data_IF_168466098721
#
_entry.id   IF_168466098721
#
_cell.length_a   1.000
_cell.length_b   1.000
_cell.length_c   1.000
_cell.angle_alpha   90.00
_cell.angle_beta   90.00
_cell.angle_gamma   90.00
#
_symmetry.space_group_name_H-M   'P 1'
#
loop_
_entity.id
_entity.type
_entity.pdbx_description
1 polymer ?
#
# COMPACT_ATOMS: atom_id res chain seq x y z
N UNK A 1 -13.35 38.30 29.59
CA UNK A 1 -12.80 37.46 28.18
C UNK A 1 -12.30 35.99 28.14
N UNK A 2 -13.40 35.45 28.62
CA UNK A 2 -12.78 33.73 28.94
C UNK A 2 -13.32 32.84 27.64
N UNK A 3 -12.56 32.37 26.54
CA UNK A 3 -12.40 31.87 25.31
C UNK A 3 -13.08 30.23 25.95
N UNK A 4 -13.88 29.60 25.78
CA UNK A 4 -13.95 27.99 25.75
C UNK A 4 -13.51 27.56 25.03
N UNK A 5 -12.17 26.63 25.48
CA UNK A 5 -11.43 25.69 24.27
C UNK A 5 -12.26 25.10 24.08
N UNK A 6 -13.16 24.93 22.84
CA UNK A 6 -13.69 24.15 22.70
C UNK A 6 -13.30 22.51 22.29
N UNK A 7 -13.40 21.45 23.98
CA UNK A 7 -13.11 20.13 23.89
C UNK A 7 -13.44 19.35 22.43
N UNK A 8 -13.01 19.44 21.96
CA UNK A 8 -13.60 18.61 20.63
C UNK A 8 -13.35 16.68 20.10
N UNK A 9 -13.88 16.30 20.52
CA UNK A 9 -13.23 14.81 20.18
C UNK A 9 -13.22 14.57 18.73
N UNK A 10 -12.49 13.80 18.51
CA UNK A 10 -12.41 13.02 16.78
C UNK A 10 -12.82 11.71 16.71
N UNK A 11 -13.77 11.33 15.61
CA UNK A 11 -13.47 9.72 16.02
C UNK A 11 -13.29 9.56 14.44
N UNK A 12 -12.42 8.72 14.15
CA UNK A 12 -11.90 8.07 12.72
C UNK A 12 -12.53 6.57 12.85
N UNK A 13 -12.54 6.02 11.67
CA UNK A 13 -12.80 4.81 11.74
C UNK A 13 -11.70 3.70 10.98
N UNK A 14 -11.13 2.82 11.41
CA UNK A 14 -10.26 1.54 10.62
C UNK A 14 -11.46 0.44 10.53
N UNK A 15 -10.46 -0.36 9.81
CA UNK A 15 -11.55 -1.83 9.24
C UNK A 15 -10.25 -2.89 9.75
N UNK A 16 -10.93 -3.90 10.50
CA UNK A 16 -10.12 -4.72 11.32
C UNK A 16 -8.70 -5.75 10.71
N UNK A 17 -7.84 -5.64 11.42
CA UNK A 17 -6.63 -6.68 11.82
C UNK A 17 -7.48 -7.94 12.23
N UNK A 18 -7.32 -9.08 11.68
CA UNK A 18 -7.65 -10.80 12.51
C UNK A 18 -6.49 -11.12 12.84
N UNK A 19 -6.75 -11.68 14.27
CA UNK A 19 -5.95 -12.01 15.06
C UNK A 19 -4.72 -13.22 15.08
N UNK A 20 -3.83 -13.23 15.59
CA UNK A 20 -3.14 -14.51 15.29
C UNK A 20 -3.29 -15.68 16.40
N UNK A 21 -3.60 -16.54 16.36
CA UNK A 21 -4.00 -17.80 16.77
C UNK A 21 -2.46 -18.76 17.34
N UNK A 22 -2.36 -18.82 18.74
CA UNK A 22 -1.24 -19.26 19.02
C UNK A 22 -1.62 -20.68 19.11
N UNK A 23 -0.88 -21.40 18.84
CA UNK A 23 -0.25 -23.05 18.55
C UNK A 23 0.51 -23.56 19.20
N UNK A 24 0.45 -24.43 20.12
CA UNK A 24 1.66 -24.73 20.82
C UNK A 24 2.13 -26.09 20.40
N UNK A 25 3.74 -25.50 20.09
CA UNK A 25 4.81 -26.64 19.34
C UNK A 25 4.87 -28.07 20.66
N UNK A 26 4.16 -29.01 19.98
CA UNK A 26 4.48 -30.30 20.50
C UNK A 26 5.69 -31.37 19.52
N UNK A 27 6.68 -31.30 20.64
CA UNK A 27 8.11 -31.63 19.40
C UNK A 27 7.45 -33.06 19.56
N UNK A 28 7.38 -34.03 18.09
CA UNK A 28 7.38 -34.83 17.78
C UNK A 28 8.94 -35.52 17.59
N UNK A 29 9.40 -36.53 18.13
CA UNK A 29 11.17 -36.88 17.59
C UNK A 29 10.85 -37.79 16.55
N UNK A 30 11.06 -37.35 15.05
CA UNK A 30 11.65 -38.41 14.00
C UNK A 30 13.03 -39.03 13.88
N UNK A 31 13.04 -40.15 14.38
CA UNK A 31 13.77 -41.05 13.56
C UNK A 31 13.96 -41.27 12.18
N UNK A 32 15.74 -40.89 12.10
CA UNK A 32 15.68 -40.37 10.50
C UNK A 32 16.45 -42.00 10.02
N UNK A 33 15.63 -42.34 9.36
CA UNK A 33 15.68 -43.91 8.47
C UNK A 33 16.56 -43.40 7.60
N UNK A 34 17.75 -43.79 7.51
CA UNK A 34 18.69 -43.95 6.35
C UNK A 34 18.27 -44.22 5.13
N UNK A 35 18.24 -43.63 4.19
CA UNK A 35 17.62 -43.90 2.67
C UNK A 35 18.03 -43.74 1.51
N UNK A 36 19.42 -44.24 1.40
CA UNK A 36 19.94 -43.85 0.40
C UNK A 36 19.42 -44.70 -0.77
N UNK A 37 18.97 -43.87 -2.12
CA UNK A 37 18.48 -43.98 -3.27
C UNK A 37 18.21 -42.78 -4.36
N UNK A 38 19.04 -42.86 -5.29
CA UNK A 38 18.82 -41.47 -6.36
C UNK A 38 18.29 -40.78 -6.64
N UNK A 39 18.28 -39.66 -7.39
CA UNK A 39 17.01 -39.06 -8.27
C UNK A 39 15.64 -38.23 -7.60
N UNK A 40 15.86 -37.24 -6.89
CA UNK A 40 14.70 -36.47 -6.91
C UNK A 40 15.06 -34.91 -7.35
N UNK A 41 14.42 -34.59 -8.52
CA UNK A 41 14.53 -33.37 -10.03
C UNK A 41 14.18 -32.73 -8.77
N UNK A 42 15.12 -31.97 -8.62
CA UNK A 42 14.81 -30.20 -7.57
C UNK A 42 13.91 -29.85 -8.51
N UNK A 43 13.06 -28.68 -7.53
CA UNK A 43 12.00 -27.52 -8.67
C UNK A 43 12.61 -26.33 -8.58
N UNK A 44 12.63 -26.33 -10.23
CA UNK A 44 13.09 -25.00 -10.52
C UNK A 44 14.56 -23.80 -9.67
N UNK A 45 15.22 -23.77 -10.00
CA UNK A 45 16.03 -23.04 -9.57
C UNK A 45 15.65 -21.55 -10.02
N UNK A 46 15.63 -20.41 -9.19
CA UNK A 46 14.91 -19.30 -9.83
C UNK A 46 15.94 -18.71 -9.90
N UNK A 47 16.86 -18.45 -10.98
CA UNK A 47 17.75 -18.28 -12.28
C UNK A 47 17.70 -16.96 -12.05
N UNK A 48 18.54 -16.20 -10.24
CA UNK A 48 18.66 -14.64 -10.82
C UNK A 48 19.85 -14.70 -11.87
N UNK A 49 19.28 -13.67 -12.83
CA UNK A 49 20.28 -13.37 -13.74
C UNK A 49 21.31 -12.66 -13.10
N UNK A 50 22.99 -12.92 -13.32
CA UNK A 50 23.70 -12.36 -12.39
C UNK A 50 24.50 -11.33 -13.05
N UNK A 51 23.76 -10.99 -14.28
CA UNK A 51 24.53 -9.78 -15.19
C UNK A 51 23.70 -8.53 -14.92
N UNK A 52 22.32 -8.97 -14.16
CA UNK A 52 22.33 -7.87 -12.96
C UNK A 52 23.50 -6.63 -12.44
N UNK A 53 23.62 -5.54 -12.70
CA UNK A 53 24.43 -4.70 -12.29
C UNK A 53 24.44 -4.43 -10.56
N UNK A 54 25.39 -5.03 -9.94
CA UNK A 54 25.34 -4.30 -8.78
C UNK A 54 26.62 -3.38 -8.79
N UNK A 55 26.02 -1.87 -8.68
CA UNK A 55 27.26 -0.90 -8.61
C UNK A 55 27.87 -1.02 -7.69
N UNK A 56 29.01 -1.39 -8.58
CA UNK A 56 30.49 -0.49 -8.19
C UNK A 56 31.36 -0.39 -9.38
N UNK A 57 31.99 0.82 -9.40
CA UNK A 57 32.80 1.68 -10.44
C UNK A 57 34.09 0.73 -10.77
N UNK A 58 34.44 1.22 -12.28
CA UNK A 58 35.77 1.39 -12.03
C UNK A 58 36.33 0.19 -13.58
N UNK A 59 36.34 0.77 -14.75
CA UNK A 59 36.49 0.26 -16.31
C UNK A 59 37.91 -0.48 -16.10
N UNK A 60 37.91 -1.45 -17.58
CA UNK A 60 38.62 -1.81 -18.14
C UNK A 60 38.30 -2.68 -19.44
N UNK A 61 38.99 -2.17 -20.51
CA UNK A 61 39.10 -2.57 -21.44
C UNK A 61 37.63 -3.37 -22.86
N UNK A 62 37.12 -2.94 -24.02
CA UNK A 62 36.47 -3.46 -24.88
C UNK A 62 36.87 -4.46 -25.52
N UNK A 63 35.78 -5.41 -25.60
CA UNK A 63 35.99 -6.19 -26.51
C UNK A 63 34.46 -6.19 -27.08
N UNK A 64 34.10 -6.69 -28.49
CA UNK A 64 32.31 -6.81 -29.18
C UNK A 64 31.91 -5.87 -28.26
N UNK A 65 31.19 -4.54 -28.71
CA UNK A 65 30.48 -3.58 -29.06
C UNK A 65 29.12 -3.76 -30.00
N UNK A 66 27.89 -5.04 -28.97
CA UNK A 66 26.82 -5.14 -29.06
C UNK A 66 26.28 -4.21 -28.13
N UNK A 67 26.37 -2.98 -29.06
CA UNK A 67 25.44 -1.87 -28.31
C UNK A 67 24.03 -2.13 -28.03
N UNK A 68 23.29 -2.71 -26.95
CA UNK A 68 21.85 -2.51 -26.62
C UNK A 68 21.46 -1.06 -26.77
N UNK A 69 20.64 -0.85 -27.64
CA UNK A 69 19.69 0.49 -27.84
C UNK A 69 18.80 0.58 -26.77
N UNK A 70 18.77 1.01 -25.59
CA UNK A 70 17.69 1.01 -24.68
C UNK A 70 17.15 2.21 -24.81
N UNK A 71 15.81 1.84 -25.45
CA UNK A 71 15.23 3.14 -25.38
C UNK A 71 14.45 3.24 -24.07
N UNK A 72 14.75 3.97 -23.24
CA UNK A 72 13.46 4.14 -22.18
C UNK A 72 13.05 5.00 -22.44
N UNK A 73 11.45 4.80 -22.86
CA UNK A 73 10.02 5.91 -22.73
C UNK A 73 10.32 6.07 -21.23
N UNK A 74 10.54 7.10 -20.46
CA UNK A 74 10.41 7.84 -19.55
C UNK A 74 8.92 7.73 -19.57
N UNK A 75 7.47 7.82 -20.19
CA UNK A 75 6.27 7.84 -19.99
C UNK A 75 5.57 6.86 -19.21
N UNK A 76 5.75 5.00 -19.92
CA UNK A 76 5.62 4.17 -18.76
C UNK A 76 5.68 4.36 -17.82
N UNK A 77 6.25 4.61 -17.01
CA UNK A 77 6.53 4.41 -15.35
C UNK A 77 6.13 5.13 -15.01
N UNK A 78 5.68 6.36 -14.94
CA UNK A 78 4.89 7.90 -15.07
C UNK A 78 3.41 7.37 -14.95
N UNK A 79 2.67 6.66 -16.26
CA UNK A 79 1.64 6.21 -16.21
C UNK A 79 0.89 5.31 -15.29
N UNK A 80 1.62 4.36 -14.94
CA UNK A 80 1.20 3.32 -13.71
C UNK A 80 0.49 2.39 -14.86
N UNK A 81 0.79 1.91 -16.50
CA UNK A 81 0.05 0.95 -17.16
C UNK A 81 -0.03 0.04 -16.49
N UNK A 82 0.25 -0.92 -16.07
CA UNK A 82 0.21 -2.14 -15.03
C UNK A 82 -1.51 -2.16 -14.04
N UNK A 83 -1.47 -1.20 -13.93
CA UNK A 83 -3.35 -0.84 -13.57
C UNK A 83 -4.16 -0.80 -14.25
N UNK A 84 -4.09 -1.12 -15.87
CA UNK A 84 -4.64 -0.89 -16.80
C UNK A 84 -4.86 0.64 -17.18
N UNK A 85 -5.45 0.97 -18.73
CA UNK A 85 -5.62 2.25 -19.45
C UNK A 85 -7.03 2.98 -19.26
N UNK A 86 -8.01 2.07 -18.82
CA UNK A 86 -9.15 2.45 -18.99
C UNK A 86 -9.39 3.04 -17.80
N UNK A 87 -8.71 3.49 -16.62
CA UNK A 87 -9.53 4.11 -15.27
C UNK A 87 -10.42 5.27 -15.72
N UNK A 88 -11.42 5.48 -14.65
CA UNK A 88 -12.17 6.42 -14.34
C UNK A 88 -11.34 8.04 -13.43
N UNK A 89 -10.94 8.89 -14.45
CA UNK A 89 -10.01 10.09 -13.70
C UNK A 89 -11.03 10.93 -13.18
N UNK A 90 -10.27 11.35 -12.10
CA UNK A 90 -11.25 12.44 -11.15
C UNK A 90 -10.48 13.83 -10.99
N UNK A 91 -10.98 14.62 -11.20
CA UNK A 91 -10.37 16.08 -11.43
C UNK A 91 -10.72 17.21 -9.94
N UNK A 92 -10.38 17.99 -9.33
CA UNK A 92 -10.52 18.74 -8.31
C UNK A 92 -9.22 18.73 -6.82
N UNK A 93 -9.37 19.14 -6.54
CA UNK A 93 -8.66 19.30 -4.85
C UNK A 93 -9.81 19.76 -3.75
N UNK A 94 -9.53 18.42 -2.87
CA UNK A 94 -10.21 18.92 -1.75
C UNK A 94 -8.76 19.09 -1.00
N UNK A 95 -8.94 20.37 -0.12
CA UNK A 95 -8.23 21.12 0.73
C UNK A 95 -8.91 21.75 1.92
N UNK A 96 -8.10 21.03 3.13
CA UNK A 96 -8.76 21.10 4.24
C UNK A 96 -8.19 22.46 5.25
N UNK A 97 -8.88 23.33 5.51
CA UNK A 97 -8.45 24.45 6.25
C UNK A 97 -7.22 24.40 7.54
N UNK A 98 -6.45 24.65 7.43
CA UNK A 98 -5.63 24.98 8.92
C UNK A 98 -5.98 24.96 9.89
N UNK A 99 -5.99 24.21 10.73
CA UNK A 99 -6.18 23.75 12.41
C UNK A 99 -7.65 23.07 12.54
N UNK A 100 -8.42 22.60 11.13
CA UNK A 100 -9.90 22.13 10.99
C UNK A 100 -9.62 20.67 11.32
N UNK A 101 -10.96 20.33 12.15
CA UNK A 101 -10.57 18.85 13.05
C UNK A 101 -12.01 18.05 11.66
N UNK A 102 -11.05 16.65 10.84
CA UNK A 102 -11.53 16.19 10.14
C UNK A 102 -11.58 14.73 10.19
N UNK A 103 -13.03 14.22 9.76
CA UNK A 103 -13.42 12.68 9.90
C UNK A 103 -12.99 12.29 8.78
N UNK A 104 -11.63 11.40 8.67
CA UNK A 104 -11.30 10.83 6.98
C UNK A 104 -10.95 9.41 7.38
N UNK A 105 -11.70 8.25 6.70
CA UNK A 105 -11.55 6.74 6.63
C UNK A 105 -10.16 6.28 6.61
N UNK A 106 -9.67 5.25 7.40
CA UNK A 106 -8.58 5.05 7.30
C UNK A 106 -8.37 3.64 6.40
N UNK A 107 -7.56 3.66 5.25
CA UNK A 107 -7.31 2.51 4.55
C UNK A 107 -6.48 1.40 5.46
N UNK A 108 -7.19 0.46 6.12
CA UNK A 108 -6.16 -0.59 6.74
C UNK A 108 -4.82 -1.30 5.75
N UNK A 109 -4.03 -1.85 6.49
CA UNK A 109 -2.81 -2.66 6.14
C UNK A 109 -2.07 -1.65 4.51
N UNK A 110 -2.03 -0.20 4.43
CA UNK A 110 -1.27 0.46 3.76
C UNK A 110 -0.26 0.71 4.78
N UNK A 111 1.26 -0.08 4.86
CA UNK A 111 2.26 0.31 5.72
C UNK A 111 3.28 1.32 5.04
N UNK A 112 2.58 2.31 4.44
CA UNK A 112 3.84 3.20 3.59
C UNK A 112 3.72 4.27 4.38
N UNK A 113 5.00 5.37 4.63
CA UNK A 113 4.52 6.70 4.84
C UNK A 113 4.82 7.40 3.33
N UNK A 114 3.52 7.63 3.46
CA UNK A 114 3.26 8.82 1.77
C UNK A 114 3.51 10.32 2.38
N UNK A 115 4.17 11.02 1.25
CA UNK A 115 4.74 12.14 1.08
C UNK A 115 3.64 12.94 1.18
N UNK A 116 3.10 13.94 0.45
CA UNK A 116 2.32 15.15 -0.35
C UNK A 116 2.98 15.28 -1.61
N UNK A 117 2.13 14.81 -2.60
CA UNK A 117 2.54 15.16 -4.26
C UNK A 117 3.12 13.66 -4.24
N UNK A 118 3.28 12.51 -3.54
CA UNK A 118 3.59 11.20 -3.72
C UNK A 118 2.27 10.87 -4.42
N UNK A 119 2.31 10.18 -5.52
CA UNK A 119 1.09 8.63 -6.34
C UNK A 119 1.41 7.77 -5.77
N UNK A 120 0.18 6.94 -5.38
CA UNK A 120 -0.08 5.85 -4.10
C UNK A 120 -0.92 4.94 -5.28
N UNK A 121 -0.15 4.11 -5.74
CA UNK A 121 -1.29 3.45 -6.24
C UNK A 121 -1.77 1.78 -5.12
N UNK A 122 -2.75 1.59 -5.63
CA UNK A 122 -3.13 0.48 -4.91
C UNK A 122 -4.35 -0.41 -5.56
N UNK A 123 -4.08 -1.94 -5.21
CA UNK A 123 -5.24 -2.91 -6.05
C UNK A 123 -5.69 -3.29 -4.75
N UNK A 124 -6.89 -3.54 -4.45
CA UNK A 124 -7.68 -3.94 -3.40
C UNK A 124 -8.86 -4.68 -3.77
N UNK A 125 -8.63 -6.12 -2.75
CA UNK A 125 -9.53 -7.37 -3.26
C UNK A 125 -9.96 -7.70 -1.51
N UNK A 126 -9.98 -6.73 -0.54
CA UNK A 126 -10.80 -7.22 0.46
C UNK A 126 -12.36 -6.79 0.50
N UNK A 127 -13.51 -7.18 0.35
CA UNK A 127 -15.03 -6.42 0.08
C UNK A 127 -14.98 -5.37 1.28
N UNK A 128 -14.69 -5.52 2.47
CA UNK A 128 -14.52 -3.84 2.93
C UNK A 128 -13.90 -2.65 2.69
N UNK A 129 -12.41 -3.07 1.94
CA UNK A 129 -11.86 -1.53 1.63
C UNK A 129 -12.66 -1.46 0.04
N UNK A 130 -12.99 -2.61 -0.84
CA UNK A 130 -13.85 -2.16 -2.05
C UNK A 130 -14.76 -1.71 -1.82
N UNK A 131 -15.78 -1.96 -0.79
CA UNK A 131 -16.94 -1.16 -0.10
C UNK A 131 -16.46 0.30 0.04
N UNK A 132 -15.67 0.36 1.04
CA UNK A 132 -15.27 1.37 1.70
C UNK A 132 -14.95 2.96 0.33
N UNK A 133 -14.05 2.23 -0.44
CA UNK A 133 -13.71 2.90 -2.16
C UNK A 133 -14.85 2.98 -3.15
N UNK A 134 -15.76 2.59 -2.89
CA UNK A 134 -16.64 2.66 -3.37
C UNK A 134 -17.54 4.01 -2.49
N UNK A 135 -17.64 4.09 -1.61
CA UNK A 135 -18.13 4.88 -0.73
C UNK A 135 -17.30 6.50 -0.91
N UNK A 136 -16.13 5.69 -1.03
CA UNK A 136 -15.16 7.77 -0.98
C UNK A 136 -15.61 7.87 -2.78
N UNK A 137 -15.54 7.55 -3.31
CA UNK A 137 -15.67 7.86 -4.71
C UNK A 137 -16.69 8.89 -5.16
N UNK A 138 -17.99 8.79 -4.09
CA UNK A 138 -19.30 9.22 -4.21
C UNK A 138 -19.36 10.53 -3.18
N UNK A 139 -18.31 10.44 -2.50
CA UNK A 139 -17.95 11.04 -1.31
C UNK A 139 -17.02 12.72 -2.15
N UNK A 140 -15.76 12.86 -0.90
CA UNK A 140 -14.63 13.74 -1.31
C UNK A 140 -13.19 12.59 -1.77
N UNK A 141 -13.78 11.52 -2.23
CA UNK A 141 -12.46 10.74 -2.51
C UNK A 141 -11.07 10.34 -1.82
N UNK A 142 -11.68 11.32 -0.82
CA UNK A 142 -10.33 11.14 0.39
C UNK A 142 -9.90 10.42 1.66
N UNK A 143 -9.22 9.43 1.49
CA UNK A 143 -8.76 8.52 2.84
C UNK A 143 -7.45 8.72 3.45
N UNK A 144 -7.26 8.76 4.75
CA UNK A 144 -5.83 8.63 5.52
C UNK A 144 -5.05 7.62 5.41
N UNK A 145 -4.02 7.88 5.48
CA UNK A 145 -2.78 7.11 5.44
C UNK A 145 -1.89 7.67 6.20
N UNK A 146 -2.03 6.39 7.33
CA UNK A 146 -0.63 6.75 8.86
C UNK A 146 0.31 5.98 8.55
N UNK A 147 1.69 6.88 9.49
CA UNK A 147 2.80 6.71 9.59
C UNK A 147 3.03 6.41 10.57
N UNK A 148 3.29 4.97 10.72
CA UNK A 148 3.52 4.36 12.06
C UNK A 148 4.65 4.19 11.90
N UNK A 149 5.77 4.37 13.50
CA UNK A 149 7.10 4.27 13.58
C UNK A 149 7.60 2.79 13.90
N UNK A 150 8.48 2.37 13.74
CA UNK A 150 9.54 1.15 13.76
C UNK A 150 9.12 1.22 15.19
N UNK A 151 8.50 1.50 16.34
CA UNK A 151 9.40 1.76 17.66
C UNK A 151 7.51 1.12 18.67
N UNK A 152 7.70 0.28 18.14
CA UNK A 152 6.08 -0.48 18.94
C UNK A 152 4.97 0.16 19.00
N UNK A 153 4.82 1.72 18.89
CA UNK A 153 3.55 2.26 18.71
C UNK A 153 2.70 1.99 18.11
N UNK A 154 2.01 1.01 18.45
CA UNK A 154 0.51 0.61 17.75
C UNK A 154 -0.67 2.00 18.00
N UNK A 155 0.03 3.54 18.27
CA UNK A 155 -0.43 4.74 17.56
C UNK A 155 0.26 5.65 16.52
N UNK A 156 0.02 5.84 14.91
CA UNK A 156 0.81 6.51 14.57
C UNK A 156 0.27 7.75 15.40
N UNK A 157 1.18 8.71 15.06
CA UNK A 157 1.18 10.24 15.76
C UNK A 157 0.76 11.00 14.37
N UNK A 158 1.29 10.91 13.47
CA UNK A 158 1.42 11.52 12.30
C UNK A 158 1.23 10.96 10.80
N UNK A 159 -0.06 11.38 9.77
CA UNK A 159 -0.59 10.61 8.53
C UNK A 159 -0.62 11.50 7.32
N UNK A 160 -0.67 11.28 6.21
CA UNK A 160 -1.05 12.19 5.44
C UNK A 160 -2.03 11.64 4.79
N UNK A 161 -3.03 12.88 4.14
CA UNK A 161 -4.30 12.60 2.97
C UNK A 161 -3.97 12.29 1.70
N UNK A 162 -4.58 11.40 1.39
CA UNK A 162 -4.94 10.52 -0.16
C UNK A 162 -5.59 10.82 -0.97
N UNK A 163 -5.78 11.69 -1.98
CA UNK A 163 -6.91 12.03 -2.30
C UNK A 163 -7.03 11.19 -4.15
N UNK A 164 -8.29 10.35 -4.04
CA UNK A 164 -8.31 9.37 -5.02
C UNK A 164 -8.56 9.89 -6.47
N UNK A 165 -7.51 10.33 -7.65
CA UNK A 165 -7.78 10.71 -8.93
C UNK A 165 -7.75 9.92 -9.73
N UNK A 166 -7.50 8.60 -9.97
CA UNK A 166 -7.94 7.34 -10.92
C UNK A 166 -8.54 5.79 -10.21
N UNK A 167 -10.10 5.69 -10.90
CA UNK A 167 -10.35 4.07 -10.09
C UNK A 167 -10.43 3.64 -11.09
N UNK A 168 -11.08 2.57 -11.25
CA UNK A 168 -11.60 1.27 -11.70
C UNK A 168 -11.84 0.13 -10.56
N UNK A 169 -13.17 -0.41 -10.70
CA UNK A 169 -13.56 -1.64 -10.50
C UNK A 169 -13.38 -2.22 -11.60
N UNK A 170 -13.27 -3.91 -10.83
CA UNK A 170 -13.10 -4.83 -11.60
C UNK A 170 -13.76 -6.57 -11.25
N UNK A 171 -14.29 -7.37 -11.86
CA UNK A 171 -14.98 -8.61 -10.99
C UNK A 171 -14.28 -9.67 -12.27
N UNK A 172 -13.28 -10.41 -11.42
CA UNK A 172 -12.51 -11.56 -12.07
C UNK A 172 -12.75 -12.58 -11.35
N UNK A 173 -13.24 -13.35 -11.75
CA UNK A 173 -13.05 -14.91 -11.44
C UNK A 173 -14.33 -14.78 -9.53
N UNK A 174 -15.52 -13.92 -10.09
CA UNK A 174 -16.24 -13.93 -8.91
C UNK A 174 -15.71 -12.68 -7.76
N UNK A 175 -14.65 -12.45 -7.82
CA UNK A 175 -14.02 -11.39 -6.32
C UNK A 175 -13.90 -10.38 -7.27
N UNK A 176 -14.52 -9.12 -6.93
CA UNK A 176 -14.51 -8.07 -6.87
C UNK A 176 -13.31 -7.42 -6.44
N UNK A 177 -12.61 -6.64 -7.26
CA UNK A 177 -11.14 -6.08 -7.02
C UNK A 177 -11.48 -4.54 -7.67
N UNK A 178 -10.65 -3.54 -6.72
CA UNK A 178 -10.36 -1.99 -6.96
C UNK A 178 -9.51 -1.62 -7.40
N UNK A 179 -8.92 -1.13 -8.40
CA UNK A 179 -7.30 -0.52 -8.58
C UNK A 179 -7.76 1.40 -8.19
N UNK A 180 -6.93 1.62 -7.63
CA UNK A 180 -6.68 3.12 -7.54
C UNK A 180 -4.94 3.84 -7.50
N UNK A 181 -5.26 5.05 -8.05
CA UNK A 181 -4.28 6.23 -8.01
C UNK A 181 -4.88 7.27 -7.44
N UNK A 182 -4.07 7.18 -6.03
CA UNK A 182 -4.31 8.73 -5.17
C UNK A 182 -3.28 9.18 -4.88
N UNK A 183 -3.02 10.46 -4.52
CA UNK A 183 -2.15 11.06 -4.87
C UNK A 183 -2.10 11.75 -2.77
N UNK A 184 -0.76 12.43 -2.27
CA UNK A 184 -0.81 12.59 -0.94
C UNK A 184 -0.80 14.01 -1.32
N UNK A 185 -1.89 14.64 -0.36
CA UNK A 185 -2.29 15.92 -0.27
C UNK A 185 -1.83 17.17 1.26
N UNK A 186 -2.11 16.72 2.28
CA UNK A 186 -2.11 17.67 3.73
C UNK A 186 -1.19 15.98 4.42
N UNK A 187 -0.50 16.58 5.39
CA UNK A 187 -0.17 16.12 6.50
C UNK A 187 -0.98 16.12 7.64
N UNK A 188 -1.27 15.54 8.42
CA UNK A 188 -1.90 15.80 9.47
C UNK A 188 -1.31 15.47 10.80
N UNK A 189 -1.89 15.84 11.75
CA UNK A 189 -1.44 14.69 13.55
C UNK A 189 -2.69 14.13 13.94
N UNK A 190 -2.49 12.82 14.56
CA UNK A 190 -3.33 12.50 14.87
C UNK A 190 -4.18 12.73 16.32
N UNK A 191 -5.61 12.39 16.50
CA UNK A 191 -5.47 13.06 17.74
C UNK A 191 -6.44 11.59 18.54
N UNK A 192 -7.37 10.79 17.17
CA UNK A 192 -7.87 9.70 17.70
C UNK A 192 -8.11 8.99 16.62
N UNK A 193 -8.26 7.71 17.11
CA UNK A 193 -8.17 6.17 16.00
C UNK A 193 -9.38 5.64 16.95
N UNK A 194 -10.37 5.50 15.77
CA UNK A 194 -11.47 4.48 16.41
C UNK A 194 -10.96 3.19 15.39
N UNK A 195 -12.01 1.73 16.04
CA UNK A 195 -12.47 1.16 14.58
C UNK A 195 -13.90 0.86 14.87
N UNK A 196 -14.88 1.13 13.15
CA UNK A 196 -15.93 0.90 13.16
C UNK A 196 -16.17 -0.90 13.04
N UNK A 197 -16.85 -1.77 14.01
CA UNK A 197 -17.53 -3.00 13.24
C UNK A 197 -18.46 -2.37 12.36
N UNK A 198 -18.72 -2.89 10.97
CA UNK A 198 -19.92 -2.74 10.32
C UNK A 198 -20.36 -4.39 10.59
N UNK A 199 -21.39 -4.04 11.43
CA UNK A 199 -21.97 -5.22 12.13
C UNK A 199 -22.59 -6.86 10.81
#
# INVERSE_FOLDING_TARGET
MGGRKCAMQLKLTTAVTLENEEEEDEEDEMESEDNDSDDVEKPNIINFDPSLPTSHAVGVKALGSEKIRVLYSGGVSFTLQYLGSDMEEFHGRTVHDEDSCQTIPVLPHVTVMLIPGQTLPLQLFRPQEVSMMRTLIQRDRTFAVLAYSDSDEQQAEFGTTAEIYAYREEQEYGIETVKVKAVGRQRFKVHELRTQADG
#
